data_IF_680753273131
#
_entry.id   IF_680753273131
#
_cell.length_a   1.000
_cell.length_b   1.000
_cell.length_c   1.000
_cell.angle_alpha   90.00
_cell.angle_beta   90.00
_cell.angle_gamma   90.00
#
_symmetry.space_group_name_H-M   'P 1'
#
loop_
_entity.id
_entity.type
_entity.pdbx_description
1 polymer ?
#
# COMPACT_ATOMS: atom_id res chain seq x y z
N UNK A 1 -8.67 14.40 1.38
CA UNK A 1 -8.25 13.16 0.86
C UNK A 1 -8.07 12.78 2.20
N UNK A 2 -8.55 11.95 2.33
CA UNK A 2 -7.95 10.71 3.70
C UNK A 2 -6.94 10.20 3.70
N UNK A 3 -5.86 10.90 4.12
CA UNK A 3 -4.44 10.37 4.16
C UNK A 3 -4.31 9.18 4.34
N UNK A 4 -3.74 7.51 3.86
CA UNK A 4 -3.45 6.37 4.11
C UNK A 4 -2.48 6.19 4.78
N UNK A 5 -2.30 5.74 6.11
CA UNK A 5 -0.83 5.18 6.78
C UNK A 5 0.39 4.24 6.30
N UNK A 6 -0.58 3.55 5.29
CA UNK A 6 -0.04 2.16 4.78
C UNK A 6 -0.52 2.11 3.26
N UNK A 7 0.15 1.62 2.70
CA UNK A 7 -0.65 0.86 1.49
C UNK A 7 0.01 -0.98 1.80
N UNK A 8 -0.58 -2.00 1.26
CA UNK A 8 -0.32 -3.59 1.15
C UNK A 8 -1.01 -3.80 -0.03
N UNK A 9 0.11 -4.44 -0.24
CA UNK A 9 0.27 -5.27 -1.79
C UNK A 9 0.40 -6.97 -1.52
N UNK A 10 -0.94 -7.46 -1.68
CA UNK A 10 -0.89 -9.01 -1.68
C UNK A 10 -0.96 -9.79 -2.43
N UNK A 11 0.14 -10.79 -2.61
CA UNK A 11 0.07 -11.11 -4.27
C UNK A 11 -0.82 -12.78 -3.84
N UNK A 12 -0.72 -12.97 -5.12
CA UNK A 12 -1.64 -14.67 -5.22
C UNK A 12 -0.65 -15.50 -4.66
N UNK A 13 0.23 -16.22 -4.05
CA UNK A 13 1.16 -16.68 -3.61
C UNK A 13 0.40 -16.49 -2.15
N UNK A 14 0.39 -15.80 -1.63
CA UNK A 14 -0.41 -14.99 0.32
C UNK A 14 0.92 -13.96 0.84
N UNK A 15 1.99 -14.12 0.25
CA UNK A 15 2.91 -12.80 0.36
C UNK A 15 2.62 -11.23 0.73
N UNK A 16 2.79 -10.75 1.31
CA UNK A 16 2.56 -9.55 1.17
C UNK A 16 3.50 -8.17 1.53
N UNK A 17 3.58 -7.14 0.91
CA UNK A 17 4.52 -6.06 0.94
C UNK A 17 3.86 -5.04 1.32
N UNK A 18 4.59 -4.64 2.78
CA UNK A 18 3.69 -3.11 3.11
C UNK A 18 4.80 -1.94 3.40
N UNK A 19 3.97 -0.77 2.52
CA UNK A 19 4.55 0.50 2.66
C UNK A 19 4.39 1.44 3.90
N UNK A 20 5.10 1.70 4.98
CA UNK A 20 4.78 2.64 5.73
C UNK A 20 5.02 4.13 5.40
N UNK A 21 3.99 4.80 6.58
CA UNK A 21 4.38 6.02 6.58
C UNK A 21 5.89 6.60 6.35
N UNK A 22 5.88 7.58 4.87
CA UNK A 22 7.14 8.68 4.62
C UNK A 22 8.25 7.17 3.77
N UNK A 23 7.73 6.28 3.65
CA UNK A 23 8.37 4.81 2.39
C UNK A 23 7.69 5.70 1.31
N UNK A 24 6.56 5.36 1.47
CA UNK A 24 5.68 5.84 -0.32
C UNK A 24 4.59 7.25 -0.05
N UNK A 25 4.54 7.84 -1.15
CA UNK A 25 3.04 8.94 -1.12
C UNK A 25 2.56 8.86 -2.23
N UNK A 26 2.55 8.57 -3.00
CA UNK A 26 1.56 8.25 -4.26
C UNK A 26 1.98 6.56 -4.97
N UNK A 27 0.24 6.32 -5.60
CA UNK A 27 0.17 5.01 -6.05
C UNK A 27 -0.22 4.95 -7.31
N UNK A 28 -0.03 4.00 -8.62
CA UNK A 28 -0.37 4.30 -9.41
C UNK A 28 -0.77 2.88 -10.38
N UNK A 29 -2.16 3.09 -11.10
CA UNK A 29 -2.04 1.53 -11.94
C UNK A 29 -2.32 1.58 -12.93
N UNK A 30 -2.04 1.56 -14.21
CA UNK A 30 -1.32 1.52 -15.67
C UNK A 30 -2.25 0.10 -16.63
N UNK A 31 -3.32 -0.54 -15.90
CA UNK A 31 -3.83 -2.11 -16.27
C UNK A 31 -2.90 -3.40 -16.05
N UNK A 32 -1.60 -3.03 -16.22
CA UNK A 32 -0.72 -4.27 -16.30
C UNK A 32 0.09 -4.50 -14.56
N UNK A 33 0.63 -3.07 -14.19
CA UNK A 33 1.49 -3.12 -13.50
C UNK A 33 0.60 -2.03 -12.08
N UNK A 34 0.77 -2.79 -10.72
CA UNK A 34 0.90 -1.32 -10.15
C UNK A 34 2.13 -0.77 -9.09
N UNK A 35 2.32 0.66 -9.24
CA UNK A 35 3.46 1.10 -9.19
C UNK A 35 3.42 2.04 -7.76
N UNK A 36 4.37 1.52 -7.00
CA UNK A 36 4.21 2.73 -5.59
C UNK A 36 5.47 3.74 -5.69
N UNK A 37 4.81 4.90 -5.42
CA UNK A 37 6.04 6.27 -5.98
C UNK A 37 6.19 6.29 -4.13
N UNK A 38 7.35 7.27 -4.33
CA UNK A 38 7.90 8.42 -3.24
C UNK A 38 8.86 9.64 -3.98
N UNK A 39 8.39 10.99 -3.64
CA UNK A 39 8.32 11.92 -4.41
C UNK A 39 8.61 11.68 -5.84
N UNK A 40 8.11 11.37 -6.64
CA UNK A 40 7.95 11.12 -7.90
C UNK A 40 8.72 9.68 -8.51
N UNK A 41 9.61 9.47 -7.89
CA UNK A 41 10.44 8.13 -7.70
C UNK A 41 9.46 6.90 -7.71
N UNK A 42 9.71 6.04 -8.74
CA UNK A 42 9.30 4.73 -8.46
C UNK A 42 9.85 3.61 -7.71
N UNK A 43 9.02 3.07 -6.72
CA UNK A 43 9.91 2.40 -5.34
C UNK A 43 9.27 1.16 -5.64
N UNK A 44 8.35 0.55 -6.28
CA UNK A 44 7.92 -0.72 -6.01
C UNK A 44 6.59 -0.95 -7.78
N UNK A 45 7.18 -1.77 -8.12
CA UNK A 45 6.95 -1.50 -9.45
C UNK A 45 5.87 -3.35 -9.52
N UNK A 46 4.79 -4.07 -9.61
CA UNK A 46 4.11 -5.24 -8.98
C UNK A 46 3.10 -5.68 -10.55
N UNK A 47 3.68 -6.47 -10.90
CA UNK A 47 2.70 -7.25 -11.99
C UNK A 47 0.98 -7.65 -11.74
N UNK A 48 0.51 -7.03 -12.01
CA UNK A 48 -1.07 -7.11 -11.38
C UNK A 48 -1.41 -8.82 -11.58
N UNK A 49 -0.74 -9.28 -12.51
CA UNK A 49 -1.40 -10.95 -12.91
C UNK A 49 -1.34 -11.61 -11.81
N UNK A 50 -0.26 -11.55 -10.48
CA UNK A 50 0.65 -11.98 -9.36
C UNK A 50 -0.12 -11.32 -8.50
N UNK A 51 -0.55 -9.68 -8.52
CA UNK A 51 -1.66 -9.09 -7.12
C UNK A 51 -3.06 -9.73 -6.84
N UNK A 52 -3.33 -10.15 -5.49
CA UNK A 52 -4.30 -9.89 -5.38
C UNK A 52 -5.15 -9.29 -4.76
N UNK A 53 -4.47 -8.17 -3.72
CA UNK A 53 -5.41 -7.00 -3.44
C UNK A 53 -4.21 -6.03 -3.16
N UNK A 54 -4.96 -4.77 -3.42
CA UNK A 54 -4.06 -3.40 -3.11
C UNK A 54 -4.88 -2.43 -1.91
N UNK A 55 -4.44 -2.37 -0.76
CA UNK A 55 -5.56 -2.17 0.61
C UNK A 55 -4.63 -0.91 0.97
N UNK A 56 -5.37 0.09 0.59
CA UNK A 56 -5.17 1.56 2.16
C UNK A 56 -5.64 1.00 3.56
N UNK A 57 -4.54 1.23 4.28
CA UNK A 57 -5.25 1.25 5.74
C UNK A 57 -4.74 2.21 6.40
N UNK A 58 -5.51 2.81 7.13
CA UNK A 58 -5.67 4.00 8.52
C UNK A 58 -5.57 3.11 9.56
N UNK A 59 -4.79 3.18 10.47
CA UNK A 59 -4.65 2.74 11.79
C UNK A 59 -5.15 4.25 12.52
N UNK A 60 -6.73 4.05 12.65
CA UNK A 60 -7.47 4.95 13.63
C UNK A 60 -6.46 4.48 14.98
N UNK A 61 -5.99 5.25 15.77
CA UNK A 61 -5.75 4.87 17.72
C UNK A 61 -7.08 5.37 18.29
N UNK A 62 -8.04 4.45 17.91
CA UNK A 62 -9.44 4.59 18.88
C UNK A 62 -9.56 2.87 19.16
N UNK A 63 -8.91 2.46 19.94
CA UNK A 63 -9.59 0.91 20.97
C UNK A 63 -8.39 1.11 22.16
N UNK A 64 -7.85 2.08 22.78
CA UNK A 64 -7.43 1.87 23.85
C UNK A 64 -8.32 2.99 25.24
N UNK A 65 -9.12 2.40 25.46
CA UNK A 65 -10.04 2.84 26.47
C UNK A 65 -9.04 1.86 28.02
N UNK A 66 -8.55 2.54 28.79
CA UNK A 66 -7.68 1.77 29.70
C UNK A 66 -8.64 2.29 30.80
N UNK A 67 -8.88 0.49 31.44
CA UNK A 67 -10.16 0.57 32.88
C UNK A 67 -9.77 1.40 33.95
#
# INVERSE_FOLDING_TARGET
MEYADRIEITFKSGETIAYKEGEWDDYAYDGKAVIVKQKGAWIGIYNFDHVFSVELKNTKAVDYVPL
#
